data_IF_049452067377
#
_entry.id   IF_049452067377
#
_cell.length_a   1.000
_cell.length_b   1.000
_cell.length_c   1.000
_cell.angle_alpha   90.00
_cell.angle_beta   90.00
_cell.angle_gamma   90.00
#
_symmetry.space_group_name_H-M   'P 1'
#
loop_
_entity.id
_entity.type
_entity.pdbx_description
1 polymer ?
#
# COMPACT_ATOMS: atom_id res chain seq x y z
N UNK A 1 -4.73 -14.47 9.47
CA UNK A 1 -5.80 -13.24 10.58
C UNK A 1 -5.76 -12.11 9.45
N UNK A 2 -6.82 -11.60 8.74
CA UNK A 2 -7.00 -10.41 7.90
C UNK A 2 -6.20 -9.18 8.82
N UNK A 3 -5.37 -7.91 7.69
CA UNK A 3 -4.43 -7.52 8.34
C UNK A 3 -5.08 -6.01 8.08
N UNK A 4 -6.93 -5.89 8.61
CA UNK A 4 -7.61 -4.53 8.52
C UNK A 4 -6.57 -3.34 8.84
N UNK A 5 -5.70 -3.33 9.86
CA UNK A 5 -4.90 -2.00 9.72
C UNK A 5 -4.33 -1.47 8.34
N UNK A 6 -4.05 -1.81 7.49
CA UNK A 6 -3.82 -1.44 6.17
C UNK A 6 -4.71 -0.55 5.34
N UNK A 7 -6.35 -1.32 5.79
CA UNK A 7 -7.11 -0.73 5.12
C UNK A 7 -7.91 0.69 5.74
N UNK A 8 -7.60 0.57 7.31
CA UNK A 8 -7.69 1.46 8.72
C UNK A 8 -6.87 2.87 7.96
N UNK A 9 -5.51 2.83 7.97
CA UNK A 9 -4.48 3.65 7.76
C UNK A 9 -5.18 4.20 6.21
N UNK A 10 -5.57 3.59 5.53
CA UNK A 10 -5.71 3.97 4.17
C UNK A 10 -6.94 4.65 3.80
N UNK A 11 -7.86 4.36 4.86
CA UNK A 11 -9.01 5.26 4.93
C UNK A 11 -8.84 6.71 5.62
N UNK A 12 -7.88 6.37 6.85
CA UNK A 12 -7.90 7.47 7.66
C UNK A 12 -7.02 8.85 6.89
N UNK A 13 -6.11 8.74 5.82
CA UNK A 13 -4.78 9.15 4.87
C UNK A 13 -5.91 9.75 3.79
N UNK A 14 -6.77 8.91 3.58
CA UNK A 14 -7.86 9.20 2.57
C UNK A 14 -8.49 10.48 3.03
N UNK A 15 -9.15 10.38 3.83
CA UNK A 15 -9.83 11.35 5.04
C UNK A 15 -9.39 12.89 5.29
N UNK A 16 -8.40 12.38 5.75
CA UNK A 16 -7.28 13.52 6.21
C UNK A 16 -6.92 14.48 5.16
N UNK A 17 -6.78 13.87 4.25
CA UNK A 17 -5.68 15.15 3.13
C UNK A 17 -7.26 14.78 2.12
N UNK A 18 -8.20 14.73 2.30
CA UNK A 18 -9.53 14.81 1.20
C UNK A 18 -8.93 14.08 -0.34
N UNK A 19 -8.41 12.84 -0.36
CA UNK A 19 -8.25 12.42 -2.02
C UNK A 19 -8.66 10.63 -2.09
N UNK A 20 -8.92 10.63 -3.10
CA UNK A 20 -9.37 9.11 -2.79
C UNK A 20 -8.54 7.92 -2.19
N UNK A 21 -9.15 6.96 -1.40
CA UNK A 21 -8.84 5.85 -0.93
C UNK A 21 -8.44 4.84 -1.93
N UNK A 22 -8.24 4.82 -3.16
CA UNK A 22 -7.58 3.94 -4.20
C UNK A 22 -6.46 4.95 -4.28
N UNK A 23 -6.21 6.03 -4.68
CA UNK A 23 -5.33 7.13 -4.51
C UNK A 23 -4.12 6.83 -3.25
N UNK A 24 -4.76 6.56 -2.03
CA UNK A 24 -3.88 6.13 -1.22
C UNK A 24 -3.46 5.18 -1.32
N UNK A 25 -4.27 3.96 -1.68
CA UNK A 25 -3.74 2.44 -1.81
C UNK A 25 -2.80 2.47 -2.71
N UNK A 26 -2.79 2.92 -4.11
CA UNK A 26 -1.27 2.93 -5.32
C UNK A 26 -0.28 3.81 -4.18
N UNK A 27 -0.38 4.85 -3.27
CA UNK A 27 0.66 5.42 -3.18
C UNK A 27 1.32 4.33 -2.11
N UNK A 28 0.52 3.46 -1.35
CA UNK A 28 1.45 2.36 -0.26
C UNK A 28 1.89 1.78 -0.98
N UNK A 29 1.59 0.75 -2.10
CA UNK A 29 1.73 -0.27 -3.41
C UNK A 29 2.86 0.32 -3.85
N UNK A 30 3.13 1.64 -4.25
CA UNK A 30 4.47 2.69 -4.84
C UNK A 30 5.04 2.18 -3.84
N UNK A 31 5.21 3.05 -2.18
CA UNK A 31 6.19 3.03 -1.19
C UNK A 31 6.86 1.56 -0.98
N UNK A 32 5.74 0.42 -0.83
CA UNK A 32 6.46 -1.15 -0.07
C UNK A 32 7.26 -1.34 -1.61
N UNK A 33 7.08 -0.94 -3.03
CA UNK A 33 7.41 -1.69 -3.95
C UNK A 33 9.63 -1.00 -4.32
N UNK A 34 9.07 0.31 -3.89
CA UNK A 34 10.50 1.00 -3.63
C UNK A 34 11.39 0.93 -2.52
N UNK A 35 10.90 0.10 -1.16
CA UNK A 35 11.40 0.06 0.04
C UNK A 35 11.56 -1.22 -0.36
N UNK A 36 10.80 -2.90 -1.06
CA UNK A 36 11.55 -3.86 -1.76
C UNK A 36 12.80 -3.78 -2.54
N UNK A 37 12.89 -2.69 -3.57
CA UNK A 37 13.70 -2.61 -4.00
C UNK A 37 14.93 -2.14 -3.61
N UNK A 38 14.62 -1.44 -2.56
CA UNK A 38 15.86 -0.98 -1.98
C UNK A 38 16.28 -2.24 -0.64
N UNK A 39 15.48 -3.14 -0.68
CA UNK A 39 15.46 -4.40 0.10
C UNK A 39 16.39 -5.34 -0.51
N UNK A 40 16.01 -6.02 -1.32
CA UNK A 40 16.15 -6.74 -2.06
C UNK A 40 17.00 -6.82 -3.49
N UNK A 41 17.31 -5.39 -3.84
CA UNK A 41 18.36 -5.09 -5.28
C UNK A 41 16.86 -4.54 -6.24
N UNK A 42 17.62 -3.57 -7.02
CA UNK A 42 16.34 -2.53 -8.20
C UNK A 42 16.24 -4.19 -9.55
N UNK A 43 17.40 -4.49 -9.41
CA UNK A 43 17.21 -6.17 -10.66
C UNK A 43 15.92 -6.58 -10.22
N UNK A 44 15.05 -6.94 -9.12
CA UNK A 44 13.74 -7.79 -9.39
C UNK A 44 12.90 -7.07 -9.38
N UNK A 45 11.69 -7.69 -9.90
CA UNK A 45 10.72 -6.96 -10.34
C UNK A 45 9.63 -6.92 -9.10
N UNK A 46 9.96 -6.43 -8.38
CA UNK A 46 9.19 -6.09 -6.75
C UNK A 46 7.73 -5.85 -7.35
N UNK A 47 6.34 -6.22 -7.23
CA UNK A 47 5.51 -5.59 -7.38
C UNK A 47 4.86 -5.82 -5.88
N UNK A 48 4.05 -4.79 -5.20
CA UNK A 48 3.01 -4.99 -3.71
C UNK A 48 1.90 -4.61 -4.81
N UNK A 49 0.95 -5.51 -4.31
CA UNK A 49 -0.75 -5.09 -4.73
C UNK A 49 -1.14 -5.35 -3.11
N UNK A 50 -2.38 -4.32 -3.10
CA UNK A 50 -2.93 -4.27 -1.58
C UNK A 50 -4.86 -4.27 -1.91
N UNK A 51 -4.90 -5.96 -1.44
CA UNK A 51 -6.27 -5.98 -1.52
C UNK A 51 -7.20 -5.18 -0.62
N UNK A 52 -8.06 -4.05 -1.43
CA UNK A 52 -8.79 -3.47 -0.76
C UNK A 52 -10.14 -4.14 -0.05
N UNK A 53 -10.18 -5.09 0.56
CA UNK A 53 -11.21 -5.98 1.43
C UNK A 53 -10.42 -6.23 2.57
N UNK A 54 -9.70 -6.65 1.83
CA UNK A 54 -8.60 -7.22 3.01
C UNK A 54 -7.81 -6.84 3.81
N UNK A 55 -7.23 -5.88 3.23
CA UNK A 55 -5.75 -5.25 3.71
C UNK A 55 -4.16 -6.41 3.41
N UNK A 56 -4.22 -7.47 2.99
CA UNK A 56 -3.01 -7.91 2.15
C UNK A 56 -2.55 -7.44 1.40
N UNK A 57 -1.20 -7.83 1.08
CA UNK A 57 -0.11 -6.96 0.55
C UNK A 57 0.42 -8.95 -0.01
#
# INVERSE_FOLDING_TARGET
MPRPELVQVADTVARDKNIDREEVFVAMEQAIQKAGRSKYGHEKDIRAAIDRKTGEI
#
